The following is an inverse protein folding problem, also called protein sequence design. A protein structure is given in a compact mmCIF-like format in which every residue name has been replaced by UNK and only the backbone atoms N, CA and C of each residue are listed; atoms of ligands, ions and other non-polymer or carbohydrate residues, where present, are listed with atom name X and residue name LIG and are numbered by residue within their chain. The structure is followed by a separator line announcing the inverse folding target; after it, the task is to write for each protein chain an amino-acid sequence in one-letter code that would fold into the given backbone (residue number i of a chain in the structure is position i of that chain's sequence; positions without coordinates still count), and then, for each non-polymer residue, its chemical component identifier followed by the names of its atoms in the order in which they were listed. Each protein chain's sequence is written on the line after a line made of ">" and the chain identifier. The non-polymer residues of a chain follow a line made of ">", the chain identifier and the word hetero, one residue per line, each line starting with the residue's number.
data_IF_301336237381
#
_entry.id   IF_301336237381
#
_cell.length_a   1.000
_cell.length_b   1.000
_cell.length_c   1.000
_cell.angle_alpha   90.00
_cell.angle_beta   90.00
_cell.angle_gamma   90.00
#
_symmetry.space_group_name_H-M   'P 1'
#
loop_
_entity.id
_entity.type
_entity.pdbx_description
1 polymer ?
#
# COMPACT_ATOMS: atom_id res chain seq x y z
N UNK A 1 -13.07 13.98 13.35
CA UNK A 1 -12.68 14.23 12.06
C UNK A 1 -13.22 13.21 11.40
N UNK A 2 -13.76 13.73 10.04
CA UNK A 2 -14.52 12.29 9.08
C UNK A 2 -12.85 12.84 8.00
N UNK A 3 -12.75 11.15 7.93
CA UNK A 3 -11.38 11.02 7.06
C UNK A 3 -12.09 10.91 5.49
N UNK A 4 -11.86 11.82 4.45
CA UNK A 4 -12.26 11.51 3.23
C UNK A 4 -12.33 9.97 2.52
N UNK A 5 -13.18 9.59 2.31
CA UNK A 5 -13.37 8.18 0.57
C UNK A 5 -13.10 8.44 -0.32
N UNK A 6 -11.90 8.07 -0.81
CA UNK A 6 -11.50 7.93 -2.02
C UNK A 6 -12.01 6.68 -3.03
N UNK A 7 -12.21 7.26 -4.32
CA UNK A 7 -13.36 6.56 -5.01
C UNK A 7 -11.95 6.31 -6.22
N UNK A 8 -11.68 4.84 -5.96
CA UNK A 8 -10.77 4.35 -7.04
C UNK A 8 -11.24 3.98 -8.63
N UNK A 9 -11.31 4.49 -9.83
CA UNK A 9 -12.01 3.96 -10.75
C UNK A 9 -10.19 3.63 -11.68
N UNK A 10 -10.17 2.19 -12.37
CA UNK A 10 -9.37 1.73 -12.95
C UNK A 10 -9.07 2.58 -14.25
N UNK A 11 -7.79 2.58 -14.61
CA UNK A 11 -7.08 2.92 -15.95
C UNK A 11 -8.54 2.36 -17.11
N UNK A 12 -7.95 2.83 -18.09
CA UNK A 12 -9.25 2.47 -19.33
C UNK A 12 -8.75 0.97 -19.97
N UNK A 13 -9.16 -0.23 -20.22
CA UNK A 13 -8.42 -1.26 -20.60
C UNK A 13 -7.92 -2.01 -19.65
N UNK A 14 -7.52 -1.97 -18.30
CA UNK A 14 -6.90 -2.15 -17.13
C UNK A 14 -7.47 -2.45 -16.18
N UNK A 15 -7.56 -4.05 -15.46
CA UNK A 15 -8.20 -4.14 -14.30
C UNK A 15 -7.71 -3.18 -12.67
N UNK A 16 -6.57 -2.39 -12.66
CA UNK A 16 -5.85 -1.68 -11.79
C UNK A 16 -6.22 0.05 -12.06
N UNK A 17 -5.46 0.58 -11.42
CA UNK A 17 -5.27 2.27 -11.31
C UNK A 17 -3.94 2.24 -10.84
N UNK A 18 -3.10 2.89 -12.32
CA UNK A 18 -1.51 2.71 -12.27
C UNK A 18 -1.39 4.49 -12.69
N UNK A 19 -0.26 5.37 -11.61
CA UNK A 19 0.23 6.78 -11.96
C UNK A 19 1.46 7.07 -11.44
N UNK A 20 1.63 8.10 -11.61
CA UNK A 20 3.01 8.73 -11.19
C UNK A 20 2.76 9.97 -9.92
N UNK A 21 2.99 9.59 -8.81
CA UNK A 21 3.03 10.48 -7.97
C UNK A 21 4.12 11.75 -7.89
N UNK A 22 4.20 13.00 -8.33
CA UNK A 22 5.32 13.67 -8.38
C UNK A 22 5.16 14.59 -7.43
N UNK A 23 6.07 14.73 -6.41
CA UNK A 23 6.14 15.82 -5.39
C UNK A 23 7.40 17.36 -6.45
N UNK A 24 6.42 18.02 -6.90
CA UNK A 24 7.53 19.26 -8.08
C UNK A 24 8.22 19.94 -7.29
N UNK A 25 8.07 20.79 -6.65
CA UNK A 25 8.51 21.72 -5.60
C UNK A 25 8.58 21.81 -3.92
N UNK A 26 8.66 20.82 -3.50
CA UNK A 26 8.47 20.60 -2.06
C UNK A 26 7.31 20.59 -1.54
N UNK A 27 6.85 20.62 -0.28
CA UNK A 27 5.54 20.54 0.42
C UNK A 27 4.28 20.16 -0.50
N UNK A 28 4.03 18.98 -1.19
CA UNK A 28 3.51 18.06 -1.49
C UNK A 28 2.58 17.29 -0.22
N UNK A 29 1.23 17.50 -0.05
CA UNK A 29 0.66 16.38 1.16
C UNK A 29 -0.81 15.94 0.63
N UNK A 30 -0.86 14.74 0.71
CA UNK A 30 -2.22 14.02 0.68
C UNK A 30 -2.60 14.34 2.33
N UNK A 31 -3.83 14.85 2.05
CA UNK A 31 -4.43 14.39 3.59
C UNK A 31 -5.37 13.37 4.28
N UNK A 32 -5.56 13.08 5.02
CA UNK A 32 -6.00 11.65 5.57
C UNK A 32 -7.17 11.08 4.85
N UNK A 33 -6.96 9.78 4.11
CA UNK A 33 -8.04 9.21 2.95
C UNK A 33 -8.01 7.90 3.72
N UNK A 34 -9.37 7.47 3.14
CA UNK A 34 -9.12 5.93 2.90
C UNK A 34 -9.76 5.32 1.55
N UNK A 35 -9.72 4.05 1.05
CA UNK A 35 -10.54 3.51 0.25
C UNK A 35 -10.69 1.85 0.16
N UNK A 36 -11.14 1.43 -0.50
CA UNK A 36 -11.43 -0.14 -0.88
C UNK A 36 -10.21 -0.58 -1.38
N UNK A 37 -9.25 -0.12 -2.58
CA UNK A 37 -8.72 -0.86 -2.80
C UNK A 37 -6.76 -1.30 -2.02
N UNK A 38 -6.22 -2.05 -2.16
CA UNK A 38 -5.03 -2.31 -1.97
C UNK A 38 -4.09 -1.54 -3.10
N UNK A 39 -3.40 -0.83 -2.35
CA UNK A 39 -1.90 0.18 -2.83
C UNK A 39 -0.98 0.11 -2.43
N UNK A 40 0.04 0.28 -3.81
CA UNK A 40 1.62 0.15 -3.27
C UNK A 40 1.79 1.71 -3.82
N UNK A 41 2.76 2.33 -3.38
CA UNK A 41 3.65 2.61 -3.51
C UNK A 41 5.13 2.45 -3.26
N UNK A 42 5.58 2.75 -4.85
CA UNK A 42 7.00 2.43 -4.89
C UNK A 42 7.85 3.52 -5.21
N UNK A 43 9.23 4.07 -4.74
CA UNK A 43 9.71 5.40 -4.37
C UNK A 43 10.65 5.47 -5.78
N UNK A 44 11.10 5.69 -6.79
CA UNK A 44 11.58 5.96 -7.47
C UNK A 44 12.75 6.92 -7.57
N UNK A 45 12.54 7.93 -7.30
CA UNK A 45 13.91 9.14 -7.18
C UNK A 45 13.03 9.56 -5.56
N UNK A 46 13.93 10.17 -5.13
CA UNK A 46 13.82 11.16 -3.93
C UNK A 46 13.10 10.24 -2.49
N UNK A 47 12.58 10.96 -2.13
CA UNK A 47 11.66 10.81 -0.88
C UNK A 47 10.51 10.95 -0.14
N UNK A 48 9.78 10.25 0.46
CA UNK A 48 8.72 10.43 1.23
C UNK A 48 8.05 10.05 2.64
N UNK A 49 7.34 10.78 3.43
CA UNK A 49 7.06 9.86 4.47
C UNK A 49 5.36 9.96 4.40
N UNK A 50 4.88 8.41 3.92
CA UNK A 50 3.66 7.87 4.24
C UNK A 50 3.03 7.13 5.72
N UNK A 51 2.16 7.91 6.09
CA UNK A 51 1.57 7.43 7.63
C UNK A 51 0.17 7.01 7.22
N UNK A 52 0.57 5.50 7.92
CA UNK A 52 -0.69 4.42 8.45
C UNK A 52 -1.13 4.71 9.81
N UNK A 53 -2.61 5.07 9.82
CA UNK A 53 -3.04 4.88 11.45
C UNK A 53 -2.12 6.22 12.34
N UNK A 54 -1.84 7.03 11.64
CA UNK A 54 -0.90 7.83 12.18
C UNK A 54 0.61 7.35 12.58
N UNK A 55 1.17 6.22 12.19
CA UNK A 55 2.39 5.89 12.11
C UNK A 55 3.07 5.93 10.95
N UNK A 56 3.98 6.72 11.33
CA UNK A 56 5.14 7.22 9.67
C UNK A 56 5.52 5.84 9.64
N UNK A 57 6.24 6.08 8.12
CA UNK A 57 6.96 5.37 6.92
C UNK A 57 7.73 5.92 5.91
N UNK A 58 9.02 6.61 6.25
CA UNK A 58 9.75 7.03 6.01
C UNK A 58 9.93 6.08 4.54
N UNK A 59 9.65 6.43 3.41
CA UNK A 59 10.52 5.80 2.10
C UNK A 59 11.28 6.43 1.53
N UNK A 60 12.87 5.81 1.39
CA UNK A 60 13.24 6.24 0.21
C UNK A 60 13.66 5.60 -1.43
N UNK A 61 14.11 6.33 -2.30
CA UNK A 61 14.58 5.61 -3.44
C UNK A 61 14.79 4.08 -3.44
N UNK A 62 13.83 3.38 -3.87
CA UNK A 62 13.65 1.88 -4.27
C UNK A 62 13.05 1.22 -3.01
N UNK A 63 12.40 1.82 -2.02
CA UNK A 63 11.89 1.13 -1.26
C UNK A 63 10.52 1.52 -1.40
N UNK A 64 9.59 0.27 -1.07
CA UNK A 64 7.84 0.29 -1.49
C UNK A 64 7.06 0.10 0.07
N UNK A 65 6.28 0.61 -0.24
CA UNK A 65 4.59 0.27 1.00
C UNK A 65 3.78 -0.14 0.46
N UNK A 66 2.98 -1.39 1.34
CA UNK A 66 1.59 -1.69 0.69
C UNK A 66 0.94 -0.96 1.81
N UNK A 67 -0.04 -0.68 1.00
CA UNK A 67 -1.45 -0.09 2.09
C UNK A 67 -2.93 -0.72 1.73
N UNK A 68 -3.10 -1.28 2.61
CA UNK A 68 -4.23 -2.19 2.66
C UNK A 68 -5.59 -1.63 2.77
N UNK A 69 -6.78 -2.50 2.01
CA UNK A 69 -8.16 -2.09 1.99
C UNK A 69 -8.38 -1.28 3.57
N UNK A 70 -9.38 0.06 2.97
CA UNK A 70 -9.84 0.77 4.40
C UNK A 70 -8.74 1.16 5.20
N UNK A 71 -7.33 1.23 5.49
CA UNK A 71 -6.16 1.46 6.31
C UNK A 71 -6.39 3.16 6.06
N UNK A 72 -6.49 4.23 7.09
CA UNK A 72 -6.65 5.07 7.16
C UNK A 72 -5.11 5.97 6.69
N UNK A 73 -4.84 6.66 5.47
CA UNK A 73 -3.20 7.10 5.15
C UNK A 73 -3.57 8.38 4.78
N UNK A 74 -2.46 8.90 4.94
CA UNK A 74 -1.72 10.35 4.26
C UNK A 74 -0.30 10.20 3.85
N UNK A 75 0.09 11.08 2.96
CA UNK A 75 1.01 11.33 2.31
C UNK A 75 1.58 12.77 2.67
N UNK A 76 3.47 12.62 3.19
CA UNK A 76 3.68 13.64 2.80
C UNK A 76 5.02 13.56 1.96
N UNK A 77 4.83 14.70 0.71
CA UNK A 77 6.73 14.71 0.53
C UNK A 77 7.15 16.45 0.08
N UNK A 78 8.06 16.31 1.39
CA UNK A 78 8.53 17.73 1.60
C UNK A 78 9.76 18.26 0.40
N UNK A 79 10.20 17.42 -0.26
CA UNK A 79 10.74 17.06 -1.37
C UNK A 79 10.58 16.96 -2.76
N UNK A 80 11.31 17.37 -3.60
CA UNK A 80 10.93 16.19 -5.15
C UNK A 80 11.32 14.80 -5.10
N UNK A 81 10.08 14.15 -5.11
CA UNK A 81 10.15 12.84 -5.29
C UNK A 81 9.59 12.33 -6.75
N UNK A 82 9.45 10.89 -7.26
CA UNK A 82 9.30 10.35 -8.28
C UNK A 82 8.71 8.93 -7.62
N UNK A 83 7.22 8.72 -7.24
CA UNK A 83 6.79 7.30 -7.04
C UNK A 83 5.69 7.11 -7.69
N UNK A 84 6.04 5.68 -8.32
CA UNK A 84 4.76 4.90 -8.68
C UNK A 84 3.64 4.69 -7.69
N UNK A 85 1.85 4.95 -8.21
CA UNK A 85 1.24 4.26 -7.39
C UNK A 85 0.31 3.37 -7.85
N UNK A 86 0.40 2.19 -7.39
CA UNK A 86 -0.41 1.33 -8.28
C UNK A 86 -1.95 0.67 -6.91
N UNK A 87 -2.76 0.95 -7.55
CA UNK A 87 -4.19 0.62 -6.74
C UNK A 87 -5.02 -0.52 -7.36
N UNK A 88 -4.78 -1.36 -6.81
CA UNK A 88 -5.45 -2.73 -7.07
C UNK A 88 -6.90 -2.80 -6.23
N UNK A 89 -8.21 -2.87 -7.14
CA UNK A 89 -9.09 -2.96 -6.68
C UNK A 89 -9.45 -4.45 -5.66
N UNK A 90 -9.94 -4.37 -4.71
CA UNK A 90 -10.06 -5.62 -3.66
C UNK A 90 -10.70 -6.96 -4.88
N UNK A 91 -11.56 -6.58 -5.33
CA UNK A 91 -11.91 -8.31 -6.45
C UNK A 91 -10.98 -8.87 -7.33
N UNK A 92 -9.78 -8.23 -7.14
CA UNK A 92 -8.73 -8.87 -8.06
C UNK A 92 -8.32 -10.37 -6.76
N UNK A 93 -8.49 -9.63 -5.66
CA UNK A 93 -8.46 -11.10 -4.18
C UNK A 93 -9.56 -12.34 -4.19
N UNK A 94 -10.49 -11.77 -4.85
CA UNK A 94 -11.76 -12.49 -4.27
C UNK A 94 -11.44 -13.93 -4.02
N UNK A 95 -10.99 -14.93 -4.78
CA UNK A 95 -10.57 -16.16 -4.32
C UNK A 95 -9.93 -16.77 -3.56
N UNK A 96 -8.90 -15.79 -2.40
CA UNK A 96 -8.51 -15.71 -1.69
C UNK A 96 -9.05 -15.20 -0.36
N UNK A 97 -10.52 -14.77 -0.55
CA UNK A 97 -11.46 -14.37 0.65
C UNK A 97 -12.04 -15.73 1.45
N UNK A 98 -11.47 -15.66 2.67
CA UNK A 98 -12.37 -16.78 3.49
C UNK A 98 -13.93 -15.95 3.94
N UNK A 99 -15.08 -16.99 3.91
CA UNK A 99 -16.52 -16.64 4.16
C UNK A 99 -16.10 -15.17 5.01
N UNK A 100 -15.91 -14.76 6.14
CA UNK A 100 -15.59 -13.84 7.05
C UNK A 100 -14.66 -12.88 6.91
N UNK A 101 -13.53 -12.96 5.96
CA UNK A 101 -12.14 -12.17 6.14
C UNK A 101 -11.55 -11.44 4.80
N UNK A 102 -11.33 -10.25 4.96
CA UNK A 102 -10.28 -9.46 4.08
C UNK A 102 -9.29 -10.30 4.10
N UNK A 103 -8.39 -10.18 2.57
CA UNK A 103 -7.22 -10.44 2.62
C UNK A 103 -6.14 -9.20 3.40
N UNK A 104 -4.97 -9.37 3.98
CA UNK A 104 -4.27 -8.34 4.62
C UNK A 104 -2.91 -8.62 3.56
N UNK A 105 -2.21 -7.84 3.58
CA UNK A 105 -0.89 -7.79 3.17
C UNK A 105 0.36 -7.06 4.52
N UNK A 106 1.26 -7.71 4.71
CA UNK A 106 2.20 -6.96 5.37
C UNK A 106 2.96 -5.32 4.53
N UNK A 107 2.99 -4.88 5.46
CA UNK A 107 2.89 -3.44 4.98
C UNK A 107 4.34 -3.13 4.01
N UNK A 108 5.53 -4.24 4.25
CA UNK A 108 6.94 -3.90 3.36
C UNK A 108 7.43 -2.50 3.66
N UNK A 109 7.24 -2.11 4.55
CA UNK A 109 7.93 -0.80 4.42
C UNK A 109 8.75 -0.73 6.34
N UNK A 110 9.46 -0.18 6.37
CA UNK A 110 9.97 0.29 7.98
C UNK A 110 9.30 1.08 8.72
N UNK A 111 9.07 0.96 9.55
CA UNK A 111 8.07 2.04 10.21
C UNK A 111 9.08 3.08 11.45
N UNK A 112 8.56 4.00 10.92
CA UNK A 112 9.74 4.79 12.33
C UNK A 112 10.03 4.58 13.12
N UNK A 113 10.62 4.94 13.83
CA UNK A 113 11.46 3.96 15.28
C UNK A 113 11.63 2.43 15.48
N UNK A 114 11.51 2.15 14.16
CA UNK A 114 11.68 0.12 14.64
C UNK A 114 12.83 -0.49 13.65
N UNK A 115 14.27 0.12 13.96
CA UNK A 115 15.54 0.00 12.81
C UNK A 115 15.74 -1.75 13.05
N UNK A 116 15.37 -2.68 14.11
CA UNK A 116 15.31 -4.02 13.96
C UNK A 116 14.05 -4.78 13.52
N UNK A 117 13.55 -4.04 13.04
CA UNK A 117 12.09 -4.79 12.20
C UNK A 117 13.09 -5.56 11.01
N UNK A 118 12.89 -6.97 10.69
CA UNK A 118 12.91 -7.70 9.78
C UNK A 118 12.00 -7.11 8.58
N UNK A 119 12.33 -6.41 7.31
CA UNK A 119 10.87 -5.97 6.28
C UNK A 119 11.41 -7.72 5.24
N UNK A 120 10.58 -7.64 4.25
CA UNK A 120 10.57 -8.31 3.39
C UNK A 120 11.71 -8.16 2.36
N UNK A 121 11.96 -8.74 1.42
CA UNK A 121 13.15 -8.30 0.27
C UNK A 121 12.35 -7.80 -0.75
N UNK A 122 11.84 -6.52 -1.08
CA UNK A 122 11.22 -5.65 -2.42
C UNK A 122 11.72 -5.43 -3.17
N UNK A 123 12.76 -5.76 -3.33
CA UNK A 123 13.66 -5.64 -5.02
C UNK A 123 12.92 -6.30 -6.48
N UNK A 124 12.31 -7.35 -5.51
CA UNK A 124 11.36 -8.05 -6.79
C UNK A 124 10.05 -7.59 -6.89
N UNK A 125 9.70 -7.35 -6.16
CA UNK A 125 8.11 -6.48 -6.32
C UNK A 125 8.25 -4.78 -6.62
N UNK A 126 9.39 -4.32 -6.42
CA UNK A 126 9.38 -3.27 -7.06
C UNK A 126 9.79 -2.99 -7.98
N UNK A 127 10.77 -4.14 -8.67
CA UNK A 127 10.89 -3.81 -10.20
C UNK A 127 9.82 -4.47 -11.03
N UNK A 128 8.94 -5.34 -10.56
CA UNK A 128 7.89 -5.75 -11.63
C UNK A 128 6.40 -4.51 -11.58
N UNK A 129 7.01 -3.83 -10.19
CA UNK A 129 6.37 -2.74 -10.26
C UNK A 129 6.79 -1.26 -11.27
N UNK A 130 7.78 -1.61 -11.14
CA UNK A 130 8.34 -0.37 -12.43
C UNK A 130 8.05 -0.80 -13.88
N UNK A 131 8.21 -2.06 -13.93
CA UNK A 131 8.18 -2.46 -14.91
C UNK A 131 6.65 -2.75 -16.20
N UNK A 132 5.64 -3.03 -15.22
CA UNK A 132 4.35 -2.66 -15.04
C UNK A 132 4.54 -1.05 -16.07
N UNK A 133 4.56 -0.42 -15.10
CA UNK A 133 4.42 1.16 -15.46
C UNK A 133 5.04 1.77 -16.62
N UNK A 134 6.30 1.12 -17.13
CA UNK A 134 7.12 1.32 -18.48
C UNK A 134 6.38 1.11 -19.18
N UNK A 135 6.11 -0.62 -19.16
CA UNK A 135 5.50 -1.55 -20.28
C UNK A 135 3.77 -0.90 -20.57
N UNK A 136 3.66 -0.23 -19.64
CA UNK A 136 2.17 0.38 -19.96
C UNK A 136 1.66 1.46 -20.62
N UNK A 137 3.11 2.02 -20.04
CA UNK A 137 2.99 3.44 -21.05
C UNK A 137 4.15 3.88 -21.96
N UNK A 138 4.70 2.76 -22.51
CA UNK A 138 5.58 2.92 -24.34
C UNK A 138 4.25 2.31 -25.08
N UNK A 139 3.32 1.47 -25.23
CA UNK A 139 2.29 1.01 -25.82
C UNK A 139 3.02 0.53 -27.57
N UNK A 140 3.98 -0.61 -27.25
CA UNK A 140 4.63 -1.65 -27.99
C UNK A 140 3.93 -2.56 -28.54
N UNK A 141 4.16 -3.15 -30.01
CA UNK A 141 3.37 -4.83 -29.45
C UNK A 141 2.89 -5.17 -28.92
N UNK A 142 2.05 -5.88 -28.92
CA UNK A 142 1.72 -6.60 -27.38
C UNK A 142 1.77 -6.29 -26.26
N UNK A 143 1.77 -4.88 -25.92
CA UNK A 143 2.16 -4.10 -24.11
C UNK A 143 0.71 -4.75 -23.39
N UNK A 144 -0.03 -5.15 -24.01
CA UNK A 144 -1.28 -5.60 -23.32
C UNK A 144 -1.17 -6.71 -22.81
N UNK A 145 -0.47 -7.78 -23.05
CA UNK A 145 -0.72 -9.14 -22.99
C UNK A 145 0.67 -8.73 -22.05
N UNK A 146 2.04 -8.07 -21.81
CA UNK A 146 3.14 -7.54 -20.98
C UNK A 146 2.39 -7.43 -19.57
N UNK A 147 1.61 -5.91 -19.99
CA UNK A 147 1.10 -5.97 -19.03
C UNK A 147 0.53 -6.25 -17.82
N UNK A 148 -0.51 -7.37 -18.35
CA UNK A 148 -1.35 -8.58 -17.42
C UNK A 148 -0.55 -8.93 -17.35
N UNK A 149 0.58 -10.14 -17.64
CA UNK A 149 1.66 -10.60 -17.50
C UNK A 149 2.14 -9.78 -16.09
N UNK A 150 2.53 -8.65 -16.41
CA UNK A 150 3.60 -7.77 -15.30
C UNK A 150 2.58 -8.09 -14.19
N UNK A 151 1.27 -7.50 -14.31
CA UNK A 151 0.24 -7.32 -12.79
C UNK A 151 0.02 -8.57 -12.48
N UNK A 152 -0.39 -9.47 -13.48
CA UNK A 152 -0.12 -10.98 -11.86
C UNK A 152 0.80 -11.10 -11.67
N UNK A 153 1.94 -11.30 -11.65
CA UNK A 153 3.44 -11.54 -11.29
C UNK A 153 3.25 -10.80 -10.06
N UNK A 154 2.81 -9.37 -10.07
CA UNK A 154 2.58 -8.82 -9.20
C UNK A 154 1.61 -9.09 -8.25
N UNK A 155 0.31 -9.42 -8.40
CA UNK A 155 -0.27 -10.02 -7.34
C UNK A 155 -0.06 -11.86 -6.98
N UNK A 156 0.86 -12.41 -7.70
CA UNK A 156 0.84 -13.73 -7.24
C UNK A 156 2.70 -13.36 -6.54
N UNK A 157 3.32 -12.51 -6.37
CA UNK A 157 4.09 -12.10 -5.54
C UNK A 157 3.42 -11.39 -4.34
N UNK A 158 2.69 -11.05 -3.65
CA UNK A 158 1.43 -9.99 -2.58
C UNK A 158 0.82 -11.83 -2.26
N UNK A 159 0.46 -12.59 -2.79
CA UNK A 159 -0.40 -13.07 -2.12
C UNK A 159 0.92 -14.41 -1.33
N UNK A 160 1.84 -14.84 -2.36
CA UNK A 160 3.05 -15.75 -1.80
C UNK A 160 3.72 -14.73 -0.80
N UNK A 161 4.31 -13.88 -0.74
CA UNK A 161 5.54 -13.41 0.19
C UNK A 161 4.93 -12.18 1.24
N UNK A 162 4.26 -11.53 0.78
CA UNK A 162 3.44 -10.35 1.81
C UNK A 162 2.13 -10.88 1.95
N UNK A 163 1.44 -11.90 2.07
CA UNK A 163 0.05 -12.28 2.70
C UNK A 163 0.27 -12.62 4.51
N UNK A 164 -0.15 -11.68 5.04
CA UNK A 164 -0.57 -11.86 6.40
C UNK A 164 -0.41 -13.42 6.65
N UNK A 165 -0.04 -13.97 7.77
CA UNK A 165 -1.04 -14.99 7.91
C UNK A 165 -2.25 -15.28 9.31
N UNK A 166 -2.82 -16.00 9.28
CA UNK A 166 -4.35 -16.10 10.16
C UNK A 166 -3.92 -15.51 11.77
N UNK A 167 -2.91 -16.32 12.07
CA UNK A 167 -2.19 -16.52 13.50
C UNK A 167 -1.86 -15.20 13.98
N UNK A 168 -0.68 -14.08 13.03
CA UNK A 168 -0.08 -13.06 13.26
C UNK A 168 -1.39 -12.01 13.40
N UNK A 169 -2.49 -12.23 12.83
CA UNK A 169 -3.71 -11.71 12.61
C UNK A 169 -4.39 -11.41 13.39
N UNK A 170 -4.79 -13.09 14.50
CA UNK A 170 -5.42 -13.10 15.18
C UNK A 170 -4.87 -12.06 16.50
N UNK A 171 -3.42 -12.17 16.72
CA UNK A 171 -2.31 -11.87 18.01
C UNK A 171 -2.60 -9.83 17.73
N UNK A 172 -2.70 -9.11 16.20
CA UNK A 172 -2.73 -8.03 16.24
C UNK A 172 -4.65 -7.84 16.39
N UNK A 173 -5.55 -8.53 16.34
CA UNK A 173 -6.20 -8.28 16.59
C UNK A 173 -6.62 -7.96 18.01
N UNK A 174 -6.04 -9.14 18.91
CA UNK A 174 -6.40 -9.17 19.92
C UNK A 174 -5.86 -8.07 21.13
N UNK A 175 -4.75 -7.36 20.52
CA UNK A 175 -3.53 -6.30 21.05
C UNK A 175 -4.62 -5.26 21.08
N UNK A 176 -5.04 -4.75 19.42
CA UNK A 176 -6.14 -3.64 19.56
C UNK A 176 -7.00 -3.71 20.46
N UNK A 177 -8.17 -4.82 20.65
CA UNK A 177 -8.84 -5.27 21.42
C UNK A 177 -8.99 -4.86 22.59
N UNK A 178 -7.33 -4.96 23.89
CA UNK A 178 -6.90 -5.11 24.86
C UNK A 178 -6.62 -3.48 24.58
N UNK A 179 -6.13 -2.89 23.78
CA UNK A 179 -5.95 -1.35 24.18
C UNK A 179 -6.92 -0.31 23.70
N UNK A 180 -8.08 -0.94 23.05
CA UNK A 180 -9.43 -0.41 23.49
C UNK A 180 -10.11 -0.51 24.47
N UNK A 181 -10.35 -1.33 24.84
CA UNK A 181 -10.87 -1.95 26.24
C UNK A 181 -10.06 -1.03 27.46
N UNK A 182 -8.22 -1.03 27.52
CA UNK A 182 -7.39 -0.16 28.22
C UNK A 182 -7.77 1.06 28.36
N UNK A 183 -8.60 1.99 27.06
CA UNK A 183 -8.68 3.11 26.81
C UNK A 183 -10.09 3.87 27.32
N UNK A 184 -10.97 2.52 27.21
CA UNK A 184 -12.61 2.52 27.61
C UNK A 184 -12.11 2.54 29.14
N UNK A 185 -11.70 1.50 29.71
CA UNK A 185 -11.21 1.47 31.24
C UNK A 185 -10.40 2.53 32.15
N UNK A 186 -9.85 3.40 31.08
CA UNK A 186 -9.22 4.57 31.44
C UNK A 186 -10.65 5.82 31.57
N UNK A 187 -11.11 5.75 30.95
CA UNK A 187 -12.17 7.11 30.84
C UNK A 187 -13.05 6.87 31.29
N UNK A 188 -13.38 5.10 32.07
CA UNK A 188 -14.45 5.58 33.10
C UNK A 188 -13.99 5.21 34.65
N UNK A 189 -12.36 5.80 35.12
CA UNK A 189 -11.73 6.22 35.97
C UNK A 189 -11.76 7.41 36.11
N UNK A 190 -12.25 8.62 35.33
CA UNK A 190 -11.88 9.88 35.76
C UNK A 190 -13.07 10.58 36.11
#
# INVERSE_FOLDING_TARGET
>A
MEFQHELIIPNEGVPFKLFIFEGMNGNYAREKHWHTSVEIFAVQEGHLSLFLNDQEYPLEAGELIIINSNEVHSVQAPHKNRTIVLQIPLKQFQDYFTAQRFIRFKSAARMSGHQDEKIPDNRKLAFFVEELYNVYHQEGDGYEFRTMALYYNILFLMIRDYRESEAARQEINASRRLDALSKITSYMRE
#
